data_IF_080950655593
#
_entry.id   IF_080950655593
#
_cell.length_a   1.000
_cell.length_b   1.000
_cell.length_c   1.000
_cell.angle_alpha   90.00
_cell.angle_beta   90.00
_cell.angle_gamma   90.00
#
_symmetry.space_group_name_H-M   'P 1'
#
loop_
_entity.id
_entity.type
_entity.pdbx_description
1 polymer ?
#
# COMPACT_ATOMS: atom_id res chain seq x y z
N UNK A 1 0.69 2.37 1.86
CA UNK A 1 0.28 3.23 3.01
C UNK A 1 1.08 4.17 3.77
N UNK A 2 2.38 3.53 3.81
CA UNK A 2 3.28 4.73 4.55
C UNK A 2 3.83 6.18 3.79
N UNK A 3 3.50 5.52 2.48
CA UNK A 3 3.64 7.04 1.59
C UNK A 3 2.61 8.27 1.42
N UNK A 4 1.16 8.11 2.16
CA UNK A 4 0.32 8.86 2.29
C UNK A 4 0.81 10.58 2.93
N UNK A 5 1.79 9.97 3.30
CA UNK A 5 2.91 11.14 4.19
C UNK A 5 4.28 11.44 3.37
N UNK A 6 4.56 12.86 3.37
CA UNK A 6 5.76 13.13 3.06
C UNK A 6 6.05 14.05 3.90
N UNK A 7 7.16 13.86 4.70
CA UNK A 7 7.90 14.77 5.75
C UNK A 7 7.07 15.39 6.95
N UNK A 8 6.32 14.51 7.25
CA UNK A 8 5.05 14.68 7.91
C UNK A 8 3.91 15.53 6.83
N UNK A 9 3.32 15.64 6.42
CA UNK A 9 2.52 16.32 5.79
C UNK A 9 1.63 15.16 4.41
N UNK A 10 0.12 15.30 4.37
CA UNK A 10 -0.17 14.97 3.48
C UNK A 10 0.10 14.84 1.84
N UNK A 11 0.42 13.76 1.41
CA UNK A 11 0.40 13.76 0.27
C UNK A 11 -0.55 13.17 -0.62
N UNK A 12 -0.94 14.70 -1.03
CA UNK A 12 -2.28 14.56 -2.09
C UNK A 12 -2.27 13.76 -3.50
N UNK A 13 -1.06 13.58 -3.67
CA UNK A 13 -0.96 12.36 -4.65
C UNK A 13 -0.79 10.93 -4.35
N UNK A 14 -0.65 10.77 -3.61
CA UNK A 14 -0.18 9.23 -2.61
C UNK A 14 -2.07 9.05 -2.46
N UNK A 15 -2.87 10.25 -1.47
CA UNK A 15 -3.81 9.97 -1.06
C UNK A 15 -5.06 9.82 -2.37
N UNK A 16 -4.46 10.86 -3.43
CA UNK A 16 -5.67 10.15 -5.02
C UNK A 16 -5.27 8.86 -5.25
N UNK A 17 -4.36 8.29 -5.31
CA UNK A 17 -3.80 6.88 -5.33
C UNK A 17 -5.09 6.02 -4.72
N UNK A 18 -4.56 6.12 -3.43
CA UNK A 18 -5.59 5.57 -2.36
C UNK A 18 -6.92 4.68 -2.11
N UNK A 19 -7.08 6.49 -2.39
CA UNK A 19 -9.10 6.32 -3.26
C UNK A 19 -8.87 5.95 -4.21
N UNK A 20 -8.24 6.34 -5.63
CA UNK A 20 -8.44 5.74 -6.89
C UNK A 20 -8.35 3.28 -6.59
N UNK A 21 -7.33 3.44 -5.84
CA UNK A 21 -7.39 1.75 -5.45
C UNK A 21 -8.57 1.39 -4.57
N UNK A 22 -9.34 2.54 -3.60
CA UNK A 22 -10.33 2.12 -3.10
C UNK A 22 -11.89 2.26 -3.90
N UNK A 23 -12.02 2.72 -4.95
CA UNK A 23 -12.67 3.04 -6.06
C UNK A 23 -12.91 1.56 -6.71
N UNK A 24 -11.76 1.40 -7.36
CA UNK A 24 -11.52 0.10 -7.84
C UNK A 24 -11.87 -1.26 -7.47
N UNK A 25 -11.56 -1.27 -5.99
CA UNK A 25 -11.75 -2.60 -5.61
C UNK A 25 -13.59 -2.78 -4.89
N UNK A 26 -13.90 -1.42 -5.47
CA UNK A 26 -15.52 -1.37 -4.50
C UNK A 26 -15.75 -1.42 -3.19
N UNK A 27 -14.40 -0.50 -2.60
CA UNK A 27 -14.41 -0.36 -0.94
C UNK A 27 -14.74 1.75 -0.78
N UNK A 28 -15.45 2.26 0.42
CA UNK A 28 -15.61 3.18 0.26
C UNK A 28 -14.36 4.10 0.76
N UNK A 29 -14.67 5.34 0.00
CA UNK A 29 -13.53 6.20 -0.25
C UNK A 29 -13.01 6.84 1.36
N UNK A 30 -14.38 6.79 2.04
CA UNK A 30 -14.31 7.28 3.11
C UNK A 30 -13.38 6.36 4.32
N UNK A 31 -12.98 5.25 3.89
CA UNK A 31 -11.55 4.16 4.48
C UNK A 31 -10.95 5.31 4.78
N UNK A 32 -10.11 6.48 3.75
CA UNK A 32 -8.98 7.07 3.68
C UNK A 32 -8.80 8.50 4.97
N UNK A 33 -10.14 8.68 5.18
CA UNK A 33 -9.55 9.30 6.60
C UNK A 33 -9.16 8.89 7.98
N UNK A 34 -9.98 8.05 8.21
CA UNK A 34 -9.14 7.14 9.70
C UNK A 34 -7.95 6.34 9.30
N UNK A 35 -7.57 6.48 8.20
CA UNK A 35 -6.14 5.55 7.69
C UNK A 35 -5.23 6.98 7.73
N UNK A 36 -5.31 8.46 7.38
CA UNK A 36 -4.94 9.29 7.64
C UNK A 36 -4.46 9.70 8.89
N UNK A 37 -5.81 9.54 10.01
CA UNK A 37 -5.48 9.99 11.50
C UNK A 37 -4.63 8.97 12.13
N UNK A 38 -4.77 7.72 11.59
CA UNK A 38 -3.64 6.39 11.81
C UNK A 38 -2.24 6.93 11.72
N UNK A 39 -2.11 7.30 10.94
CA UNK A 39 -0.30 7.85 10.35
C UNK A 39 0.14 9.11 10.86
N UNK A 40 -1.01 10.18 11.03
CA UNK A 40 -0.40 11.34 11.40
C UNK A 40 0.05 11.61 12.65
N UNK A 41 0.76 12.94 12.77
CA UNK A 41 1.25 13.15 14.11
C UNK A 41 0.52 13.63 15.45
N UNK A 42 -0.87 14.21 14.62
CA UNK A 42 -1.35 14.91 15.27
C UNK A 42 -2.62 13.91 16.39
N UNK A 43 -3.70 14.27 16.89
CA UNK A 43 -5.24 14.16 17.66
C UNK A 43 -6.22 14.78 17.29
N UNK A 44 -6.00 15.42 16.08
CA UNK A 44 -7.42 16.00 15.72
C UNK A 44 -8.38 15.28 14.22
N UNK A 45 -8.96 14.87 14.37
CA UNK A 45 -9.69 13.99 13.72
C UNK A 45 -10.17 14.52 12.48
N UNK A 46 -9.72 13.39 11.78
CA UNK A 46 -10.13 14.14 10.21
C UNK A 46 -11.80 15.05 9.83
N UNK A 47 -12.29 15.89 9.93
CA UNK A 47 -14.03 15.98 9.67
C UNK A 47 -14.01 15.64 8.32
N UNK A 48 -13.24 16.00 6.99
CA UNK A 48 -13.86 15.52 5.55
C UNK A 48 -14.49 14.13 6.05
N UNK A 49 -15.46 13.99 4.53
CA UNK A 49 -16.19 12.57 4.64
C UNK A 49 -17.15 12.01 6.48
N UNK A 50 -16.89 13.38 7.28
CA UNK A 50 -17.03 12.22 8.55
C UNK A 50 -16.56 11.20 9.18
N UNK A 51 -15.57 10.78 8.58
CA UNK A 51 -15.06 9.61 9.07
C UNK A 51 -13.68 9.06 9.21
N UNK A 52 -12.84 10.49 10.13
CA UNK A 52 -11.80 10.42 10.98
C UNK A 52 -12.27 9.76 12.20
N UNK A 53 -10.80 9.61 12.58
CA UNK A 53 -10.89 8.85 13.61
C UNK A 53 -9.61 8.62 14.86
N UNK A 54 -9.70 9.29 15.89
CA UNK A 54 -8.63 9.54 16.96
C UNK A 54 -8.55 8.67 18.27
N UNK A 55 -7.88 8.95 19.20
CA UNK A 55 -8.11 8.17 20.87
C UNK A 55 -8.98 8.32 21.11
N UNK A 56 -10.02 9.21 20.92
CA UNK A 56 -11.66 9.60 21.82
C UNK A 56 -12.77 8.39 20.44
N UNK A 57 -12.41 8.09 20.05
CA UNK A 57 -12.70 7.16 19.14
C UNK A 57 -12.52 6.04 19.56
N UNK A 58 -11.70 5.35 19.34
CA UNK A 58 -10.83 3.80 19.68
C UNK A 58 -10.93 3.49 20.99
N UNK A 59 -10.77 4.70 21.97
CA UNK A 59 -11.15 4.65 23.09
C UNK A 59 -12.55 3.94 23.87
N UNK A 60 -13.84 4.14 22.81
CA UNK A 60 -14.55 3.85 23.16
C UNK A 60 -14.95 2.40 22.47
N UNK A 61 -14.10 1.71 22.18
CA UNK A 61 -14.28 0.20 21.46
C UNK A 61 -14.08 -0.92 23.25
N UNK A 62 -14.63 -2.06 22.95
CA UNK A 62 -14.91 -2.74 23.59
C UNK A 62 -13.45 -3.41 24.23
N UNK A 63 -12.59 -3.37 23.68
CA UNK A 63 -11.20 -3.51 23.88
C UNK A 63 -10.51 -1.75 23.15
N UNK A 64 -10.33 -0.85 24.25
CA UNK A 64 -9.72 -0.15 24.23
C UNK A 64 -8.06 0.35 23.71
N UNK A 65 -7.89 1.08 23.17
CA UNK A 65 -6.32 1.49 22.62
C UNK A 65 -6.46 2.95 21.89
N UNK A 66 -5.34 3.33 21.85
CA UNK A 66 -4.78 4.63 21.12
C UNK A 66 -4.20 4.30 19.31
N UNK A 67 -4.52 5.32 19.19
CA UNK A 67 -4.15 5.55 17.76
C UNK A 67 -2.15 5.92 17.72
N UNK A 68 -1.49 4.94 16.96
CA UNK A 68 0.09 5.30 17.16
C UNK A 68 0.78 6.74 16.73
N UNK A 69 -0.16 7.35 15.68
CA UNK A 69 0.41 8.14 15.37
C UNK A 69 1.60 8.76 14.47
N UNK A 70 1.77 7.69 13.86
CA UNK A 70 2.79 7.42 13.14
C UNK A 70 2.72 6.17 12.06
N UNK A 71 3.86 5.67 11.31
CA UNK A 71 4.07 4.63 10.09
C UNK A 71 3.80 3.62 10.48
N UNK A 72 3.01 3.06 10.08
CA UNK A 72 2.15 1.38 10.08
C UNK A 72 3.50 1.03 9.79
N UNK A 73 3.77 -0.33 11.01
CA UNK A 73 4.61 -1.34 11.13
C UNK A 73 4.45 -2.82 10.28
N UNK A 74 2.93 -2.73 10.14
CA UNK A 74 2.13 -4.44 9.27
C UNK A 74 0.55 -3.95 8.86
N UNK A 75 0.49 -3.94 7.46
CA UNK A 75 -0.44 -3.81 6.56
C UNK A 75 -1.80 -4.18 7.51
N UNK A 76 -1.71 -4.99 8.49
CA UNK A 76 -2.49 -6.00 9.42
C UNK A 76 -3.10 -4.60 10.51
N UNK A 77 -2.34 -3.56 10.37
CA UNK A 77 -2.71 -2.63 11.07
C UNK A 77 -4.13 -1.94 10.61
N UNK A 78 -4.43 -2.06 9.67
CA UNK A 78 -5.81 -1.71 9.00
C UNK A 78 -7.01 -2.22 9.81
N UNK A 79 -6.78 -3.68 10.38
CA UNK A 79 -7.96 -4.60 10.81
C UNK A 79 -8.21 -3.54 12.36
N UNK A 80 -7.37 -2.13 13.07
CA UNK A 80 -7.53 -1.71 14.04
C UNK A 80 -7.54 -0.62 13.52
N UNK A 81 -7.69 -0.26 12.47
CA UNK A 81 -8.16 1.33 11.51
C UNK A 81 -10.09 1.28 11.42
N UNK A 82 -10.85 2.40 12.26
CA UNK A 82 -12.09 2.98 12.19
C UNK A 82 -12.56 2.07 10.53
N UNK A 83 -13.73 1.71 10.07
CA UNK A 83 -14.35 0.94 9.51
C UNK A 83 -13.57 0.06 8.26
N UNK A 84 -12.44 -0.55 8.57
CA UNK A 84 -12.01 -2.03 8.20
C UNK A 84 -12.83 -3.03 9.33
N UNK A 85 -12.91 -4.24 8.67
CA UNK A 85 -12.90 -5.48 8.50
C UNK A 85 -12.44 -6.14 8.01
N UNK A 86 -11.93 -7.65 8.35
CA UNK A 86 -11.72 -8.52 7.75
C UNK A 86 -11.70 -9.22 6.39
N UNK A 87 -13.26 -8.10 5.70
CA UNK A 87 -13.35 -9.01 4.32
C UNK A 87 -12.33 -7.72 3.72
N UNK A 88 -13.06 -6.50 4.10
CA UNK A 88 -12.00 -5.32 3.69
C UNK A 88 -10.92 -5.18 3.58
N UNK A 89 -10.27 -6.05 4.53
CA UNK A 89 -8.77 -6.00 4.60
C UNK A 89 -8.20 -7.01 3.41
N UNK A 90 -8.80 -8.26 3.49
CA UNK A 90 -8.20 -9.15 2.31
C UNK A 90 -8.75 -8.85 1.13
N UNK A 91 -9.32 -7.88 0.74
CA UNK A 91 -9.58 -7.29 -0.51
C UNK A 91 -8.52 -6.22 -0.75
N UNK A 92 -8.35 -5.68 -0.08
CA UNK A 92 -7.03 -4.55 -0.13
C UNK A 92 -5.54 -5.01 0.06
N UNK A 93 -5.19 -6.15 1.00
CA UNK A 93 -4.11 -6.57 0.64
C UNK A 93 -3.25 -6.66 0.07
N UNK A 94 -3.80 -7.21 -1.07
CA UNK A 94 -3.03 -7.69 -2.29
C UNK A 94 -2.26 -6.37 -2.97
N UNK A 95 -2.63 -5.47 -2.54
CA UNK A 95 -2.28 -4.15 -3.26
C UNK A 95 -1.46 -2.99 -2.34
N UNK A 96 -1.78 -3.37 -1.14
CA UNK A 96 -0.97 -2.31 -0.54
C UNK A 96 0.45 -2.97 0.74
N UNK A 97 1.21 -2.37 1.18
CA UNK A 97 2.61 -2.50 1.60
C UNK A 97 2.61 -1.16 2.44
N UNK A 98 3.42 -1.46 3.66
CA UNK A 98 3.75 -0.33 5.19
C UNK A 98 5.33 -0.82 4.79
N UNK A 99 6.10 -0.03 3.78
CA UNK A 99 7.54 -0.56 4.47
C UNK A 99 8.21 1.20 4.91
N UNK A 100 9.11 1.30 5.23
CA UNK A 100 9.61 1.97 6.57
C UNK A 100 10.16 3.41 5.92
N UNK A 101 10.51 3.13 4.86
CA UNK A 101 10.85 4.71 4.22
C UNK A 101 10.14 5.03 3.17
N UNK A 102 9.69 6.07 2.89
CA UNK A 102 9.36 6.05 1.28
C UNK A 102 9.46 5.50 -0.17
N UNK A 103 8.74 4.92 -0.69
CA UNK A 103 9.64 3.97 -1.52
C UNK A 103 8.22 4.10 -2.84
N UNK A 104 8.85 4.41 -3.98
CA UNK A 104 8.37 4.36 -5.17
C UNK A 104 7.68 3.01 -5.71
N UNK A 105 6.74 3.21 -6.78
CA UNK A 105 5.73 2.23 -7.13
C UNK A 105 6.50 1.57 -8.28
N UNK A 106 6.85 0.29 -8.08
CA UNK A 106 7.60 -0.46 -9.42
C UNK A 106 6.69 -0.77 -10.22
N UNK A 107 6.74 0.14 -11.42
CA UNK A 107 5.71 -0.50 -12.24
C UNK A 107 5.87 -1.41 -12.63
N UNK A 108 6.77 -2.29 -12.50
CA UNK A 108 7.37 -3.85 -13.37
C UNK A 108 6.79 -4.28 -12.56
N UNK A 109 5.99 -4.15 -11.45
CA UNK A 109 5.86 -5.29 -10.47
C UNK A 109 4.14 -5.20 -9.88
N UNK A 110 4.06 -3.53 -10.27
CA UNK A 110 2.47 -3.35 -10.34
C UNK A 110 1.36 -4.31 -10.70
N UNK A 111 0.42 -4.42 -9.67
CA UNK A 111 -0.90 -5.22 -10.67
C UNK A 111 -1.50 -4.16 -11.72
N UNK A 112 -2.52 -4.43 -12.58
CA UNK A 112 -3.93 -3.83 -13.08
C UNK A 112 -4.39 -3.02 -12.46
N UNK A 113 -4.91 -3.45 -11.23
CA UNK A 113 -5.45 -2.40 -10.08
C UNK A 113 -4.73 -1.31 -9.79
N UNK A 114 -3.56 -1.45 -9.44
CA UNK A 114 -2.53 -0.07 -8.45
C UNK A 114 -2.55 0.28 -9.80
N UNK A 115 -1.81 0.15 -11.08
CA UNK A 115 -1.87 1.01 -12.23
C UNK A 115 -2.92 1.75 -12.39
N UNK A 116 -4.03 1.20 -12.83
CA UNK A 116 -4.82 1.68 -12.83
C UNK A 116 -5.66 2.63 -11.80
N UNK A 117 -5.12 2.92 -10.72
CA UNK A 117 -4.93 3.96 -9.70
C UNK A 117 -4.09 4.88 -9.74
N UNK A 118 -3.07 5.27 -10.81
CA UNK A 118 -2.08 5.59 -11.31
C UNK A 118 -2.60 7.52 -11.14
N UNK A 119 -4.00 7.20 -12.14
CA UNK A 119 -4.72 8.37 -12.97
C UNK A 119 -5.92 7.93 -13.02
N UNK A 120 -6.73 8.82 -12.98
CA UNK A 120 -8.21 8.57 -13.15
C UNK A 120 -8.66 8.52 -14.31
N UNK A 121 -8.32 8.30 -15.21
CA UNK A 121 -7.80 8.73 -16.48
C UNK A 121 -7.63 6.84 -17.33
N UNK A 122 -7.28 5.87 -16.23
CA UNK A 122 -6.40 4.75 -16.70
C UNK A 122 -7.52 3.69 -15.84
N UNK A 123 -8.14 2.97 -17.39
CA UNK A 123 -8.76 1.88 -16.73
C UNK A 123 -8.16 0.74 -16.14
N UNK A 124 -9.10 -0.24 -15.71
CA UNK A 124 -8.30 -1.70 -14.92
C UNK A 124 -7.99 -2.21 -16.67
N UNK A 125 -8.35 -2.27 -17.75
CA UNK A 125 -8.37 -3.18 -19.02
C UNK A 125 -7.00 -2.25 -19.61
N UNK A 126 -6.84 -0.99 -19.21
CA UNK A 126 -5.93 -0.31 -19.47
C UNK A 126 -4.83 -0.96 -18.65
N UNK A 127 -4.68 -0.97 -17.22
CA UNK A 127 -3.53 -1.52 -16.33
C UNK A 127 -3.15 -3.13 -16.97
N UNK A 128 -4.72 -3.80 -17.56
CA UNK A 128 -3.96 -5.16 -17.86
C UNK A 128 -3.09 -5.03 -19.09
N UNK A 129 -4.07 -4.55 -20.09
CA UNK A 129 -3.13 -3.99 -21.43
C UNK A 129 -1.28 -3.81 -20.76
N UNK A 130 -0.93 -2.91 -20.03
CA UNK A 130 0.15 -2.65 -19.96
C UNK A 130 0.95 -4.21 -18.97
N UNK A 131 0.21 -4.77 -18.24
CA UNK A 131 0.80 -6.23 -17.81
C UNK A 131 1.23 -6.91 -18.86
N UNK A 132 0.04 -7.64 -19.65
CA UNK A 132 0.30 -7.94 -21.02
C UNK A 132 2.01 -7.60 -21.83
N UNK A 133 2.04 -6.09 -21.92
CA UNK A 133 3.07 -5.69 -22.35
C UNK A 133 4.24 -6.06 -21.64
N UNK A 134 4.51 -6.24 -20.29
CA UNK A 134 5.68 -6.67 -19.61
C UNK A 134 5.79 -8.16 -19.71
N UNK A 135 5.21 -8.91 -20.28
CA UNK A 135 5.64 -10.10 -20.58
C UNK A 135 6.37 -10.51 -21.59
N UNK A 136 6.35 -9.32 -22.66
CA UNK A 136 7.17 -9.61 -24.11
C UNK A 136 8.49 -8.73 -23.50
N UNK A 137 8.62 -8.27 -22.61
CA UNK A 137 9.61 -8.13 -21.44
C UNK A 137 9.05 -6.19 -20.41
N UNK A 138 9.90 -6.75 -19.69
CA UNK A 138 9.84 -5.71 -18.54
C UNK A 138 10.73 -4.23 -18.85
N UNK A 139 9.70 -2.68 -18.57
CA UNK A 139 10.58 -1.45 -18.88
C UNK A 139 11.77 -1.46 -18.28
N UNK A 140 12.90 -0.65 -18.62
CA UNK A 140 14.24 -0.64 -18.89
C UNK A 140 14.29 0.88 -17.98
N UNK A 141 13.52 1.57 -18.13
CA UNK A 141 13.60 3.01 -17.35
C UNK A 141 12.05 3.05 -17.14
N UNK A 142 11.53 4.46 -16.36
CA UNK A 142 10.08 4.77 -16.37
C UNK A 142 9.75 5.90 -17.13
N UNK A 143 10.52 6.23 -18.28
CA UNK A 143 10.15 6.86 -19.55
C UNK A 143 9.75 5.79 -20.75
N UNK A 144 10.30 4.84 -20.65
CA UNK A 144 9.85 3.28 -21.50
C UNK A 144 8.52 3.46 -20.99
N UNK A 145 7.87 3.68 -19.76
CA UNK A 145 6.35 3.25 -19.21
C UNK A 145 5.67 4.15 -19.26
N UNK A 146 6.31 5.16 -19.20
CA UNK A 146 5.50 6.69 -18.92
C UNK A 146 5.22 7.14 -20.80
N UNK A 147 5.96 6.51 -22.16
CA UNK A 147 5.43 6.25 -23.63
C UNK A 147 4.92 5.24 -23.88
N UNK A 148 4.57 4.54 -23.23
CA UNK A 148 3.68 3.92 -23.68
C UNK A 148 2.12 3.99 -23.95
N UNK A 149 1.03 4.62 -25.52
CA UNK A 149 0.15 4.83 -25.65
C UNK A 149 -0.65 5.30 -24.59
N UNK A 150 -1.06 4.40 -23.92
CA UNK A 150 -2.19 4.60 -23.09
C UNK A 150 -1.89 5.77 -21.87
N UNK A 151 -0.51 5.44 -21.26
CA UNK A 151 0.14 5.93 -20.04
C UNK A 151 0.29 7.44 -20.58
N UNK A 152 0.95 7.37 -22.16
CA UNK A 152 1.13 8.71 -22.34
C UNK A 152 0.14 9.83 -22.46
N UNK A 153 -1.44 9.38 -23.21
CA UNK A 153 -2.43 10.42 -23.04
C UNK A 153 -2.74 10.80 -21.95
N UNK A 154 -2.38 10.00 -20.70
CA UNK A 154 -3.04 10.71 -19.20
C UNK A 154 -1.71 11.55 -19.06
N UNK A 155 -0.58 12.28 -19.52
CA UNK A 155 -0.03 13.03 -18.76
C UNK A 155 0.66 12.44 -17.09
N UNK A 156 0.67 11.15 -17.09
CA UNK A 156 1.52 10.20 -15.73
C UNK A 156 2.40 11.27 -15.54
N UNK A 157 2.85 11.89 -14.31
CA UNK A 157 4.05 12.29 -13.80
C UNK A 157 4.85 11.02 -13.57
N UNK A 158 6.48 10.95 -13.63
CA UNK A 158 7.21 10.65 -12.80
C UNK A 158 7.33 10.14 -11.93
N UNK A 159 7.04 10.99 -11.32
CA UNK A 159 7.16 11.10 -9.38
C UNK A 159 6.68 10.23 -8.49
N UNK A 160 7.11 9.60 -7.73
CA UNK A 160 6.48 8.50 -7.06
C UNK A 160 6.42 7.12 -7.81
N UNK A 161 7.32 6.98 -9.50
CA UNK A 161 7.56 5.94 -9.91
C UNK A 161 8.56 5.26 -10.16
N UNK A 162 9.02 4.20 -9.82
CA UNK A 162 10.42 3.34 -10.33
C UNK A 162 10.32 1.64 -11.01
N UNK A 163 10.97 1.54 -11.95
CA UNK A 163 11.29 0.06 -12.28
C UNK A 163 12.11 -0.24 -11.14
N UNK A 164 12.40 -0.30 -10.02
CA UNK A 164 13.60 -1.29 -8.87
C UNK A 164 12.65 -1.07 -7.98
N UNK A 165 13.16 -2.40 -6.76
CA UNK A 165 12.78 -1.95 -5.53
C UNK A 165 13.83 -2.45 -4.75
N UNK A 166 14.28 -1.88 -3.38
CA UNK A 166 15.16 -2.57 -2.78
C UNK A 166 14.63 -3.04 -1.89
N UNK A 167 13.15 -3.49 -1.77
CA UNK A 167 12.41 -4.05 -0.78
C UNK A 167 11.89 -5.65 -1.26
N UNK A 168 11.66 -6.66 -0.60
CA UNK A 168 11.69 -7.34 -0.77
C UNK A 168 10.23 -8.30 0.02
N UNK A 169 9.54 -9.38 -0.15
CA UNK A 169 8.90 -10.08 0.82
C UNK A 169 9.21 -11.01 1.49
N UNK A 170 9.64 -12.03 1.68
CA UNK A 170 10.02 -13.48 1.93
C UNK A 170 8.73 -13.87 3.00
N UNK A 171 8.06 -14.86 2.01
CA UNK A 171 7.14 -15.68 2.61
C UNK A 171 7.79 -17.27 2.58
N UNK A 172 7.77 -17.97 3.69
CA UNK A 172 8.75 -19.12 4.34
C UNK A 172 7.63 -20.11 4.72
N UNK A 173 7.51 -20.81 4.29
CA UNK A 173 6.83 -22.23 5.05
C UNK A 173 7.65 -23.05 5.35
N UNK A 174 7.76 -23.59 6.68
CA UNK A 174 8.22 -25.04 7.61
C UNK A 174 7.33 -25.96 7.71
N UNK A 175 7.52 -26.59 7.61
CA UNK A 175 7.11 -27.97 8.08
C UNK A 175 8.00 -29.32 8.63
N UNK A 176 7.65 -29.56 9.99
CA UNK A 176 8.73 -30.29 10.76
C UNK A 176 7.40 -31.32 11.43
N UNK A 177 7.50 -32.77 10.96
CA UNK A 177 6.70 -33.98 11.42
C UNK A 177 5.29 -33.54 10.77
N UNK A 178 4.74 -34.59 11.42
CA UNK A 178 2.82 -34.70 11.34
C UNK A 178 2.13 -33.23 11.25
N UNK A 179 2.56 -32.99 12.18
CA UNK A 179 1.70 -31.25 13.28
C UNK A 179 2.57 -29.85 13.18
N UNK A 180 4.11 -30.19 12.66
CA UNK A 180 4.64 -28.93 13.01
C UNK A 180 4.46 -28.04 11.63
N UNK A 181 4.12 -27.11 11.92
CA UNK A 181 3.68 -25.95 10.76
C UNK A 181 4.03 -24.62 11.27
N UNK A 182 4.35 -24.26 10.72
CA UNK A 182 4.79 -22.42 10.51
C UNK A 182 5.17 -21.86 9.63
N UNK A 183 4.46 -20.34 9.43
CA UNK A 183 4.38 -19.60 8.16
C UNK A 183 5.85 -18.53 9.08
N UNK A 184 6.34 -17.71 8.11
CA UNK A 184 7.54 -16.61 8.43
C UNK A 184 7.11 -15.70 7.31
N UNK A 185 7.04 -14.62 7.46
CA UNK A 185 7.19 -13.49 6.43
C UNK A 185 8.10 -12.59 7.01
N UNK A 186 9.03 -12.12 6.24
CA UNK A 186 10.22 -10.95 6.63
C UNK A 186 10.34 -9.96 5.32
N UNK A 187 10.71 -8.99 5.39
CA UNK A 187 10.52 -8.20 4.81
C UNK A 187 12.58 -7.87 4.69
N UNK A 188 12.51 -7.84 3.19
CA UNK A 188 13.78 -7.88 3.48
C UNK A 188 14.23 -6.19 2.75
N UNK A 189 15.11 -5.31 2.85
CA UNK A 189 16.00 -4.48 2.21
C UNK A 189 16.99 -5.07 1.47
N UNK A 190 17.25 -5.13 0.66
CA UNK A 190 18.77 -4.82 -0.68
C UNK A 190 19.32 -3.73 -1.02
N UNK A 191 20.49 -3.60 -0.60
CA UNK A 191 21.15 -2.46 -1.00
C UNK A 191 22.61 -2.93 -1.31
N UNK A 192 23.33 -2.23 -2.75
CA UNK A 192 24.65 -2.86 -2.81
C UNK A 192 25.09 -3.91 -2.73
N UNK A 193 23.54 -5.20 -3.10
CA UNK A 193 24.11 -6.51 -2.77
C UNK A 193 24.12 -7.26 -1.09
N UNK A 194 24.25 -6.10 -0.64
CA UNK A 194 23.98 -6.63 1.04
C UNK A 194 22.26 -7.08 1.39
N UNK A 195 22.00 -7.71 2.13
CA UNK A 195 20.68 -8.23 2.07
C UNK A 195 20.33 -7.96 3.67
N UNK A 196 19.74 -7.23 4.02
CA UNK A 196 19.11 -7.16 5.84
C UNK A 196 17.63 -7.16 5.81
N UNK A 197 17.41 -8.01 7.24
CA UNK A 197 16.04 -8.07 7.52
C UNK A 197 14.88 -7.21 8.15
N UNK A 198 14.07 -6.26 7.62
CA UNK A 198 13.56 -4.77 8.40
C UNK A 198 13.02 -5.58 9.24
N UNK A 199 12.22 -6.30 9.24
CA UNK A 199 10.61 -7.03 10.12
C UNK A 199 10.53 -8.03 9.71
N UNK A 200 9.91 -9.16 10.72
CA UNK A 200 10.18 -10.20 10.51
C UNK A 200 8.14 -10.40 11.16
N UNK A 201 7.84 -11.21 10.53
CA UNK A 201 5.80 -11.61 11.19
C UNK A 201 5.91 -13.21 11.28
N UNK A 202 5.18 -13.45 12.28
CA UNK A 202 4.33 -15.24 12.28
C UNK A 202 3.07 -14.89 11.80
N UNK A 203 2.68 -16.02 10.80
CA UNK A 203 1.23 -16.34 10.62
C UNK A 203 0.31 -15.22 9.63
N UNK A 204 0.71 -13.90 10.07
CA UNK A 204 -0.41 -13.03 9.43
C UNK A 204 0.95 -11.90 9.28
N UNK A 205 0.89 -11.55 7.82
CA UNK A 205 1.44 -10.34 7.23
C UNK A 205 0.19 -9.54 6.41
#
# INVERSE_FOLDING_TARGET
MNNLFEKDEVSERDVAIFRRLLINLGLDIALTEPVLDWLDKDVDARFENGFGAEDDEYMGYEVPYRTPNGPMSSPSELLLVKGFNLNIFQTLQPYITTLPTRTAINVNTASAVLISALNENITVADGETIVTLREEGSFDDVNKFLQQDIIKAQNLPADGLDIKTNYFLLDAFARYGERGRGKLYSVLYRDGGRVDVVMRAQEVY
#
